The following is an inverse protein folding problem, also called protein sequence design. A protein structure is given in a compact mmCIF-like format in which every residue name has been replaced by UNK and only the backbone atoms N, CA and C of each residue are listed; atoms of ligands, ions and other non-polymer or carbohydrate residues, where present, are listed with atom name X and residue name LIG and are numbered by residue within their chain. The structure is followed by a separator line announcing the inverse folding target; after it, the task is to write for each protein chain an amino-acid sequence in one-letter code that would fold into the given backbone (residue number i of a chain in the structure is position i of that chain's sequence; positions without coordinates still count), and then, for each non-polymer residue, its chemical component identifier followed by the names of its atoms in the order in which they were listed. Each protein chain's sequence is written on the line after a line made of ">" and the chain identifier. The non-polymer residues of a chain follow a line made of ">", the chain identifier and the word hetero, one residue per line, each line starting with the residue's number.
data_IF_480084561525
#
_entry.id   IF_480084561525
#
_cell.length_a   1.000
_cell.length_b   1.000
_cell.length_c   1.000
_cell.angle_alpha   90.00
_cell.angle_beta   90.00
_cell.angle_gamma   90.00
#
_symmetry.space_group_name_H-M   'P 1'
#
loop_
_entity.id
_entity.type
_entity.pdbx_description
1 polymer ?
#
# COMPACT_ATOMS: atom_id res chain seq x y z
N UNK A 1 9.13 22.16 1.10
CA UNK A 1 8.53 20.68 0.90
C UNK A 1 7.27 20.92 2.11
N UNK A 2 5.64 20.83 1.97
CA UNK A 2 4.47 20.92 2.47
C UNK A 2 5.18 20.46 4.26
N UNK A 3 4.38 21.06 5.53
CA UNK A 3 4.73 20.77 6.64
C UNK A 3 3.94 19.16 6.98
N UNK A 4 4.68 18.07 7.01
CA UNK A 4 3.79 16.95 7.69
C UNK A 4 2.47 17.20 8.18
N UNK A 5 1.03 16.57 7.14
CA UNK A 5 0.10 17.07 8.09
C UNK A 5 -0.02 15.99 9.95
N UNK A 6 0.66 14.88 9.29
CA UNK A 6 0.43 14.55 11.07
C UNK A 6 2.24 14.27 11.26
N UNK A 7 2.51 14.42 12.82
CA UNK A 7 3.39 14.08 12.94
C UNK A 7 3.91 12.53 12.99
N UNK A 8 5.59 12.60 13.45
CA UNK A 8 5.71 10.76 13.34
C UNK A 8 4.82 10.28 14.37
N UNK A 9 5.03 10.75 15.72
CA UNK A 9 4.59 9.93 17.16
C UNK A 9 2.60 9.24 16.45
N UNK A 10 1.94 10.14 16.26
CA UNK A 10 0.78 9.62 15.40
C UNK A 10 0.02 8.37 14.59
N UNK A 11 1.59 8.26 13.70
CA UNK A 11 1.97 8.21 12.46
C UNK A 11 2.76 6.91 13.40
N UNK A 12 2.81 6.45 14.31
CA UNK A 12 3.44 5.10 14.79
C UNK A 12 2.60 4.65 15.83
N UNK A 13 1.97 5.49 16.34
CA UNK A 13 0.53 4.92 16.91
C UNK A 13 -0.70 4.34 16.24
N UNK A 14 -1.01 4.57 15.11
CA UNK A 14 -1.98 4.24 14.29
C UNK A 14 -1.10 3.20 13.59
N UNK A 15 0.18 2.71 13.63
CA UNK A 15 1.03 1.44 12.90
C UNK A 15 0.29 0.54 13.90
N UNK A 16 1.08 0.83 15.17
CA UNK A 16 0.82 -0.22 16.58
C UNK A 16 -0.96 -0.55 16.92
N UNK A 17 -1.86 0.58 16.90
CA UNK A 17 -3.08 0.16 16.84
C UNK A 17 -3.59 -0.97 15.50
N UNK A 18 -2.81 -0.62 14.10
CA UNK A 18 -3.55 -1.28 13.18
C UNK A 18 -2.72 -3.12 13.73
N UNK A 19 -1.89 -3.24 14.32
CA UNK A 19 -1.09 -3.85 14.30
C UNK A 19 -1.53 -5.04 15.43
N UNK A 20 -2.28 -4.35 16.50
CA UNK A 20 -3.40 -5.10 17.41
C UNK A 20 -4.74 -5.66 17.15
N UNK A 21 -4.78 -5.31 15.35
CA UNK A 21 -6.13 -5.57 14.54
C UNK A 21 -7.48 -4.68 14.47
N UNK A 22 -6.97 -3.93 15.31
CA UNK A 22 -7.86 -2.19 14.56
C UNK A 22 -8.21 -2.02 13.03
N UNK A 23 -9.78 -1.83 12.87
CA UNK A 23 -9.71 -1.07 11.09
C UNK A 23 -9.64 0.15 11.18
N UNK A 24 -8.98 0.38 9.67
CA UNK A 24 -8.41 1.62 9.46
C UNK A 24 -9.26 2.74 9.90
N UNK A 25 -11.14 2.12 9.58
CA UNK A 25 -11.83 2.98 9.84
C UNK A 25 -11.84 3.50 11.38
N UNK A 26 -11.84 2.87 12.75
CA UNK A 26 -11.86 2.94 13.69
C UNK A 26 -10.61 3.77 14.01
N UNK A 27 -9.41 3.16 13.67
CA UNK A 27 -8.11 4.35 14.06
C UNK A 27 -8.37 5.53 13.58
N UNK A 28 -8.64 6.08 12.06
CA UNK A 28 -8.88 7.24 11.40
C UNK A 28 -9.87 7.94 12.24
N UNK A 29 -10.95 7.30 13.07
CA UNK A 29 -11.66 8.47 13.98
C UNK A 29 -10.93 8.36 15.52
N UNK A 30 -10.68 7.31 15.85
CA UNK A 30 -9.35 7.92 16.94
C UNK A 30 -8.50 8.63 17.13
N UNK A 31 -7.78 8.81 15.81
CA UNK A 31 -6.80 9.47 15.63
C UNK A 31 -6.77 11.08 15.47
N UNK A 32 -8.28 11.21 14.70
CA UNK A 32 -8.91 12.36 13.70
C UNK A 32 -7.56 12.38 12.37
N UNK A 33 -7.39 11.25 12.09
CA UNK A 33 -6.79 10.57 10.81
C UNK A 33 -7.63 10.31 9.57
N UNK A 34 -7.28 10.90 8.27
CA UNK A 34 -8.05 10.45 7.34
C UNK A 34 -7.97 8.89 6.69
N UNK A 35 -8.86 8.34 6.43
CA UNK A 35 -8.86 6.72 5.80
C UNK A 35 -8.03 6.54 5.32
N UNK A 36 -7.79 7.56 4.24
CA UNK A 36 -6.71 7.22 3.10
C UNK A 36 -5.17 7.40 3.91
N UNK A 37 -5.09 8.70 4.77
CA UNK A 37 -3.75 8.50 5.33
C UNK A 37 -3.68 7.38 5.92
N UNK A 38 -4.14 6.98 7.49
CA UNK A 38 -4.07 5.73 7.62
C UNK A 38 -3.80 4.59 7.14
N UNK A 39 -4.71 4.30 6.20
CA UNK A 39 -3.99 2.90 5.16
C UNK A 39 -2.55 3.42 4.41
N UNK A 40 -2.35 4.31 4.04
CA UNK A 40 -0.76 4.88 3.23
C UNK A 40 0.09 4.63 4.39
N UNK A 41 0.17 5.09 5.92
CA UNK A 41 0.98 5.28 6.86
C UNK A 41 1.45 3.77 6.95
N UNK A 42 0.10 3.25 7.29
CA UNK A 42 0.06 1.64 7.78
C UNK A 42 0.89 0.49 6.98
N UNK A 43 0.04 0.89 5.52
CA UNK A 43 1.06 0.24 4.26
C UNK A 43 3.08 0.41 4.33
N UNK A 44 2.76 1.91 4.59
CA UNK A 44 4.69 2.29 4.51
C UNK A 44 5.57 1.77 5.47
N UNK A 45 4.48 1.71 6.90
CA UNK A 45 5.27 1.09 7.85
C UNK A 45 5.15 -0.73 7.98
N UNK A 46 4.86 -1.41 6.72
CA UNK A 46 4.34 -2.35 7.01
C UNK A 46 3.60 -2.84 7.91
N UNK A 47 2.93 -2.32 8.63
CA UNK A 47 2.12 -2.39 9.81
C UNK A 47 0.52 -3.13 9.48
N UNK A 48 0.50 -4.56 9.63
CA UNK A 48 -0.61 -5.49 8.91
C UNK A 48 -1.41 -5.77 10.10
N UNK A 49 -2.97 -5.67 9.81
CA UNK A 49 -3.35 -5.81 10.85
C UNK A 49 -3.48 -7.98 10.73
N UNK A 50 -3.66 -8.81 11.84
CA UNK A 50 -3.39 -10.16 12.23
C UNK A 50 -4.95 -10.15 11.54
N UNK A 51 -5.96 -10.10 10.94
CA UNK A 51 -6.93 -10.49 10.62
C UNK A 51 -6.22 -10.20 8.32
N UNK A 52 -5.42 -9.69 8.29
CA UNK A 52 -5.33 -9.28 6.81
C UNK A 52 -4.53 -10.90 6.50
N UNK A 53 -3.66 -11.40 6.75
CA UNK A 53 -2.94 -13.06 6.82
C UNK A 53 -3.92 -13.68 6.56
N UNK A 54 -5.01 -13.85 6.45
CA UNK A 54 -5.34 -14.84 5.72
C UNK A 54 -6.59 -14.35 4.36
N UNK A 55 -6.28 -13.18 4.33
CA UNK A 55 -7.58 -12.61 3.01
C UNK A 55 -6.14 -12.75 1.78
N UNK A 56 -6.96 -13.37 0.52
CA UNK A 56 -6.25 -13.23 -0.36
C UNK A 56 -7.20 -12.94 -1.77
N UNK A 57 -8.28 -11.58 -1.37
CA UNK A 57 -9.24 -11.84 -2.38
C UNK A 57 -8.39 -10.80 -3.74
N UNK A 58 -8.88 -11.25 -4.83
CA UNK A 58 -8.69 -11.11 -5.86
C UNK A 58 -9.22 -9.77 -6.25
N UNK A 59 -8.33 -8.36 -6.94
CA UNK A 59 -9.13 -7.52 -7.35
C UNK A 59 -10.21 -7.13 -8.11
N UNK A 60 -12.10 -7.58 -7.83
CA UNK A 60 -12.79 -7.62 -8.77
C UNK A 60 -13.50 -6.34 -9.61
N UNK A 61 -14.19 -6.18 -10.87
CA UNK A 61 -14.26 -5.14 -11.23
C UNK A 61 -13.54 -4.63 -12.74
N UNK A 62 -13.82 -3.46 -13.48
CA UNK A 62 -13.05 -3.12 -14.83
C UNK A 62 -11.93 -2.41 -14.12
N UNK A 63 -11.08 -2.72 -15.58
CA UNK A 63 -9.41 -2.10 -15.15
C UNK A 63 -9.29 -0.58 -15.15
N UNK A 64 -9.94 0.18 -15.59
CA UNK A 64 -10.55 1.74 -15.09
C UNK A 64 -11.27 1.79 -14.42
N UNK A 65 -11.41 2.67 -13.53
CA UNK A 65 -12.47 3.05 -11.94
C UNK A 65 -12.19 4.09 -11.80
N UNK A 66 -13.54 5.49 -11.99
CA UNK A 66 -13.74 6.73 -12.15
C UNK A 66 -13.18 7.40 -10.40
N UNK A 67 -12.92 7.84 -9.85
CA UNK A 67 -12.59 8.34 -8.68
C UNK A 67 -13.10 9.75 -8.37
N UNK A 68 -14.10 10.38 -8.04
CA UNK A 68 -14.40 11.76 -8.34
C UNK A 68 -14.10 12.05 -9.68
N UNK A 69 -13.15 12.78 -9.34
CA UNK A 69 -12.53 14.00 -10.80
C UNK A 69 -11.45 13.68 -11.50
N UNK A 70 -11.15 12.00 -11.23
CA UNK A 70 -10.03 11.64 -12.15
C UNK A 70 -9.89 10.01 -12.44
N UNK A 71 -9.60 8.98 -13.50
CA UNK A 71 -9.39 8.07 -13.68
C UNK A 71 -8.28 7.02 -12.51
N UNK A 72 -8.41 6.19 -12.12
CA UNK A 72 -7.52 5.04 -11.56
C UNK A 72 -7.32 4.13 -12.36
N UNK A 73 -6.58 3.39 -13.04
CA UNK A 73 -6.00 2.16 -14.12
C UNK A 73 -5.19 1.54 -12.84
N UNK A 74 -5.86 0.00 -12.88
CA UNK A 74 -4.94 -1.21 -12.19
C UNK A 74 -3.78 -1.79 -13.05
N UNK A 75 -2.96 -2.29 -11.93
CA UNK A 75 -1.78 -3.09 -11.82
C UNK A 75 -2.27 -4.23 -13.10
N UNK A 76 -2.02 -4.36 -13.95
CA UNK A 76 -1.58 -6.29 -14.66
C UNK A 76 -0.65 -6.77 -14.03
N UNK A 77 -0.81 -8.04 -13.94
CA UNK A 77 0.55 -8.89 -13.44
C UNK A 77 1.75 -9.13 -14.44
N UNK A 78 1.53 -8.44 -15.64
CA UNK A 78 3.01 -8.33 -16.71
C UNK A 78 3.31 -7.02 -15.54
N UNK A 79 2.66 -5.83 -15.32
CA UNK A 79 2.67 -4.87 -14.93
C UNK A 79 3.73 -4.67 -13.57
N UNK A 80 3.03 -5.19 -12.87
CA UNK A 80 3.67 -5.72 -11.52
C UNK A 80 4.81 -6.87 -11.47
N UNK A 81 5.29 -7.47 -12.55
CA UNK A 81 6.35 -8.56 -13.13
C UNK A 81 7.57 -7.27 -13.24
N UNK A 82 7.25 -6.24 -14.47
CA UNK A 82 8.18 -5.67 -14.57
C UNK A 82 8.79 -4.31 -13.63
N UNK A 83 7.80 -3.99 -12.63
CA UNK A 83 8.27 -3.50 -11.62
C UNK A 83 8.97 -3.45 -10.62
N UNK A 84 9.00 -5.48 -9.91
CA UNK A 84 10.11 -6.23 -9.11
C UNK A 84 10.92 -6.37 -10.04
N UNK A 85 10.86 -6.46 -11.53
CA UNK A 85 12.57 -6.66 -12.45
C UNK A 85 12.90 -5.45 -11.86
N UNK A 86 12.34 -4.29 -12.67
CA UNK A 86 12.83 -2.58 -12.58
C UNK A 86 13.58 -2.78 -11.02
N UNK A 87 12.99 -2.66 -9.92
CA UNK A 87 13.72 -2.37 -8.70
C UNK A 87 14.34 -3.13 -7.74
N UNK A 88 14.56 -4.56 -8.03
CA UNK A 88 15.99 -5.59 -8.32
C UNK A 88 16.70 -4.78 -9.44
N UNK A 89 16.97 -4.83 -10.53
CA UNK A 89 17.91 -3.83 -11.28
C UNK A 89 18.32 -2.22 -10.81
N UNK A 90 17.21 -1.87 -9.72
CA UNK A 90 17.81 -0.43 -9.00
C UNK A 90 17.46 0.60 -10.01
N UNK A 91 16.31 0.61 -10.64
CA UNK A 91 15.68 1.80 -11.03
C UNK A 91 14.76 2.61 -9.85
N UNK A 92 15.26 4.17 -10.29
CA UNK A 92 14.32 5.10 -9.55
C UNK A 92 13.15 4.62 -10.17
N UNK A 93 12.06 5.28 -8.96
CA UNK A 93 10.97 4.90 -9.44
C UNK A 93 10.18 6.57 -10.07
N UNK A 94 11.23 7.51 -10.72
CA UNK A 94 11.00 8.03 -11.88
C UNK A 94 10.78 7.75 -12.83
N UNK A 95 11.58 6.68 -12.83
CA UNK A 95 12.21 5.96 -14.65
C UNK A 95 11.07 4.86 -14.46
N UNK A 96 10.95 4.31 -13.53
CA UNK A 96 9.63 3.38 -13.76
C UNK A 96 7.99 3.62 -13.92
N UNK A 97 8.07 5.11 -13.60
CA UNK A 97 6.68 5.43 -13.67
C UNK A 97 6.56 6.04 -15.37
N UNK A 98 7.82 6.65 -15.65
CA UNK A 98 7.68 6.72 -17.15
C UNK A 98 7.50 5.55 -18.10
N UNK A 99 8.35 4.96 -17.40
CA UNK A 99 8.57 3.69 -18.63
C UNK A 99 6.99 2.98 -18.77
N UNK A 100 6.26 2.57 -17.71
CA UNK A 100 4.86 2.35 -17.39
C UNK A 100 3.83 3.18 -17.76
N UNK A 101 4.22 4.48 -18.16
CA UNK A 101 2.89 5.31 -18.22
C UNK A 101 2.09 5.38 -16.82
N UNK A 102 3.01 5.89 -16.16
CA UNK A 102 1.85 5.70 -14.46
C UNK A 102 2.46 7.03 -13.59
N UNK A 103 1.98 7.12 -12.52
CA UNK A 103 2.22 8.41 -11.55
C UNK A 103 3.24 8.23 -10.87
N UNK A 104 4.21 8.36 -10.41
CA UNK A 104 5.57 8.00 -8.99
C UNK A 104 4.40 7.90 -8.11
N UNK A 105 3.98 8.36 -7.51
CA UNK A 105 3.41 8.11 -6.42
C UNK A 105 2.62 6.44 -6.23
N UNK A 106 1.87 6.13 -7.36
CA UNK A 106 1.21 4.96 -7.72
C UNK A 106 1.75 3.97 -7.87
N UNK A 107 3.34 3.80 -8.72
CA UNK A 107 4.51 3.23 -8.26
C UNK A 107 5.25 2.80 -7.03
N UNK A 108 5.10 3.57 -5.95
CA UNK A 108 5.61 3.48 -4.78
C UNK A 108 4.45 2.79 -4.06
N UNK A 109 3.19 3.18 -4.21
CA UNK A 109 2.28 1.89 -3.68
C UNK A 109 1.89 1.13 -3.82
N UNK A 110 2.13 1.08 -5.29
CA UNK A 110 2.29 -0.31 -5.76
C UNK A 110 3.75 -1.58 -4.83
N UNK A 111 4.45 -1.28 -5.61
CA UNK A 111 6.01 -1.35 -4.41
C UNK A 111 5.86 -1.83 -2.93
N UNK A 112 5.04 -1.18 -2.51
CA UNK A 112 4.95 -1.19 -1.15
C UNK A 112 3.97 -2.43 -0.85
N UNK A 113 2.61 -2.49 -1.87
CA UNK A 113 1.81 -3.63 -1.97
C UNK A 113 2.43 -5.01 -2.08
N UNK A 114 3.76 -5.22 -3.16
CA UNK A 114 3.91 -6.22 -3.95
C UNK A 114 4.64 -6.76 -2.76
N UNK A 115 5.56 -5.90 -1.78
CA UNK A 115 6.58 -6.38 -0.73
C UNK A 115 5.72 -6.95 0.00
N UNK A 116 4.94 -6.25 0.79
CA UNK A 116 3.88 -6.65 2.08
C UNK A 116 3.04 -7.87 1.16
N UNK A 117 2.85 -8.38 0.39
CA UNK A 117 2.13 -9.40 -0.07
C UNK A 117 3.02 -10.67 -0.23
N UNK A 118 4.24 -10.33 -0.64
CA UNK A 118 5.76 -11.28 -0.45
C UNK A 118 5.83 -11.56 0.84
N UNK A 119 6.34 -10.67 1.96
CA UNK A 119 6.06 -10.63 3.17
C UNK A 119 4.95 -11.73 3.68
N UNK A 120 3.95 -11.39 3.31
CA UNK A 120 2.42 -12.21 4.07
C UNK A 120 2.57 -13.76 3.79
N UNK A 121 2.79 -13.85 2.34
CA UNK A 121 2.85 -15.29 2.00
C UNK A 121 4.14 -16.06 2.68
N UNK A 122 5.11 -15.54 3.42
CA UNK A 122 6.34 -15.90 3.75
C UNK A 122 5.92 -16.27 4.97
N UNK A 123 5.15 -15.16 5.89
CA UNK A 123 4.83 -15.68 6.93
C UNK A 123 3.37 -16.40 7.41
N UNK A 124 3.05 -17.00 5.91
CA UNK A 124 1.56 -17.93 5.73
C UNK A 124 2.65 -19.38 5.80
N UNK A 125 3.95 -18.99 4.46
CA UNK A 125 4.58 -20.42 4.95
C UNK A 125 5.34 -20.48 6.11
N UNK A 126 6.15 -20.23 7.18
CA UNK A 126 6.28 -20.50 7.86
C UNK A 126 5.42 -20.63 9.51
N UNK A 127 4.13 -20.34 9.41
CA UNK A 127 2.50 -20.84 10.31
C UNK A 127 2.40 -22.38 9.70
N UNK A 128 2.23 -22.67 8.75
CA UNK A 128 2.17 -24.18 8.23
C UNK A 128 2.99 -25.24 8.61
#
# INVERSE_FOLDING_TARGET
>A
MPAKKYNDDIINEAAILRETGMSVDAIAKRLGMSRGSVSWHCLRLGADSPNTVTNVSDPKGPMVVARGDHYVKRFTATEDRALIDMDIAGWRVCDMARALDRKPNSIRGRLMTLARREARAEQRECMA
#
